data_IF_198906175779
#
_entry.id   IF_198906175779
#
_cell.length_a   1.000
_cell.length_b   1.000
_cell.length_c   1.000
_cell.angle_alpha   90.00
_cell.angle_beta   90.00
_cell.angle_gamma   90.00
#
_symmetry.space_group_name_H-M   'P 1'
#
loop_
_entity.id
_entity.type
_entity.pdbx_description
1 polymer ?
#
# COMPACT_ATOMS: atom_id res chain seq x y z
N UNK A 1 1.88 -3.43 8.06
CA UNK A 1 2.13 -4.63 7.87
C UNK A 1 2.17 -5.59 7.02
N UNK A 2 1.23 -4.36 5.38
CA UNK A 2 1.33 -4.95 4.32
C UNK A 2 2.16 -4.62 3.37
N UNK A 3 3.14 -4.04 3.84
CA UNK A 3 4.75 -3.89 2.91
C UNK A 3 5.39 -5.39 3.06
N UNK A 4 5.43 -5.66 4.52
CA UNK A 4 6.24 -6.84 4.92
C UNK A 4 6.13 -7.75 4.06
N UNK A 5 4.59 -8.37 4.59
CA UNK A 5 3.91 -9.76 3.89
C UNK A 5 4.06 -9.58 2.45
N UNK A 6 3.85 -8.34 1.69
CA UNK A 6 4.05 -8.79 0.21
C UNK A 6 5.43 -8.70 -0.21
N UNK A 7 6.26 -8.26 0.12
CA UNK A 7 7.67 -8.26 -0.15
C UNK A 7 8.16 -9.89 0.01
N UNK A 8 7.74 -10.26 1.67
CA UNK A 8 7.83 -12.08 1.54
C UNK A 8 7.12 -13.05 0.95
N UNK A 9 6.18 -12.59 0.46
CA UNK A 9 4.84 -13.49 -0.61
C UNK A 9 5.62 -13.22 -2.17
N UNK A 10 5.91 -12.28 -2.15
CA UNK A 10 6.75 -11.98 -3.81
C UNK A 10 8.00 -12.69 -3.57
N UNK A 11 8.92 -12.20 -2.90
CA UNK A 11 10.14 -13.25 -2.81
C UNK A 11 10.12 -14.71 -3.14
N UNK A 12 9.22 -15.58 -2.03
CA UNK A 12 9.04 -16.48 -2.01
C UNK A 12 8.52 -17.34 -3.51
N UNK A 13 7.36 -16.61 -4.21
CA UNK A 13 7.17 -16.32 -5.80
C UNK A 13 8.19 -16.56 -6.73
N UNK A 14 8.78 -15.24 -6.50
CA UNK A 14 10.12 -15.53 -7.28
C UNK A 14 11.12 -16.37 -7.18
N UNK A 15 11.33 -17.22 -6.50
CA UNK A 15 12.00 -18.38 -5.74
C UNK A 15 11.32 -19.43 -6.62
N UNK A 16 10.01 -19.74 -6.49
CA UNK A 16 9.69 -20.91 -6.82
C UNK A 16 9.17 -20.94 -8.25
N UNK A 17 9.02 -19.70 -9.13
CA UNK A 17 9.39 -19.38 -10.48
C UNK A 17 10.69 -19.72 -11.18
N UNK A 18 11.77 -19.14 -10.06
CA UNK A 18 13.03 -19.70 -10.83
C UNK A 18 13.68 -21.06 -10.72
N UNK A 19 12.99 -21.56 -9.94
CA UNK A 19 13.32 -23.05 -10.13
C UNK A 19 12.74 -23.91 -10.61
N UNK A 20 11.31 -23.30 -11.00
CA UNK A 20 10.65 -23.83 -11.97
C UNK A 20 11.06 -23.71 -13.56
N UNK A 21 11.91 -22.47 -13.80
CA UNK A 21 12.34 -21.79 -15.18
C UNK A 21 13.54 -23.10 -15.51
N UNK A 22 14.46 -22.95 -14.35
CA UNK A 22 15.16 -23.83 -13.97
C UNK A 22 15.43 -25.21 -14.54
N UNK A 23 14.32 -25.91 -14.52
CA UNK A 23 13.91 -26.79 -14.14
C UNK A 23 13.21 -27.53 -15.73
N UNK A 24 12.65 -26.48 -16.55
CA UNK A 24 12.08 -26.40 -17.72
C UNK A 24 12.93 -26.28 -18.99
N UNK A 25 14.17 -25.29 -18.48
CA UNK A 25 15.47 -25.18 -19.39
C UNK A 25 16.17 -26.45 -19.47
N UNK A 26 16.19 -27.52 -17.86
CA UNK A 26 17.11 -28.69 -18.69
C UNK A 26 16.05 -29.47 -19.19
N UNK A 27 14.73 -29.55 -19.01
CA UNK A 27 14.25 -30.52 -19.62
C UNK A 27 14.16 -29.98 -21.79
N UNK A 28 14.35 -28.72 -21.73
CA UNK A 28 14.22 -28.22 -22.72
C UNK A 28 15.62 -29.00 -23.86
N UNK A 29 16.26 -28.55 -22.92
CA UNK A 29 17.89 -29.22 -23.34
C UNK A 29 17.70 -31.07 -24.05
N UNK A 30 17.07 -31.55 -22.83
CA UNK A 30 17.12 -32.77 -23.03
C UNK A 30 16.13 -33.42 -24.43
N UNK A 31 15.08 -32.63 -24.86
CA UNK A 31 14.23 -32.77 -25.32
C UNK A 31 14.71 -32.59 -26.83
N UNK A 32 15.72 -31.32 -26.93
CA UNK A 32 16.82 -30.95 -28.00
C UNK A 32 17.63 -31.82 -28.42
N UNK A 33 18.08 -32.43 -27.42
CA UNK A 33 19.14 -33.40 -27.99
C UNK A 33 18.36 -34.78 -28.03
N UNK A 34 17.26 -34.76 -27.98
CA UNK A 34 16.67 -36.24 -27.87
C UNK A 34 15.85 -35.75 -29.50
N UNK A 35 15.56 -34.71 -29.85
CA UNK A 35 14.97 -34.24 -31.16
C UNK A 35 16.65 -34.84 -32.17
N UNK A 36 17.35 -34.05 -32.24
CA UNK A 36 19.28 -33.87 -32.49
C UNK A 36 19.09 -35.97 -32.72
N UNK A 37 19.35 -36.61 -32.33
CA UNK A 37 19.12 -37.95 -31.90
C UNK A 37 18.16 -38.88 -33.18
N UNK A 38 16.95 -38.51 -33.03
CA UNK A 38 15.69 -38.74 -34.11
C UNK A 38 16.17 -38.50 -35.09
N UNK A 39 16.25 -37.24 -35.52
CA UNK A 39 16.46 -36.66 -37.23
C UNK A 39 17.94 -37.24 -37.63
N UNK A 40 18.75 -37.84 -36.64
CA UNK A 40 19.91 -38.52 -37.26
C UNK A 40 19.57 -39.99 -37.32
N UNK A 41 18.33 -40.32 -37.18
CA UNK A 41 18.14 -41.99 -37.04
C UNK A 41 16.94 -41.85 -38.48
N UNK A 42 16.65 -40.90 -38.68
CA UNK A 42 15.58 -40.61 -40.00
C UNK A 42 16.70 -40.31 -40.89
N UNK A 43 18.21 -40.01 -40.61
CA UNK A 43 18.53 -39.99 -41.80
C UNK A 43 19.13 -40.87 -42.70
N UNK A 44 19.22 -42.01 -41.29
CA UNK A 44 19.84 -43.70 -42.02
C UNK A 44 18.29 -44.42 -42.27
N UNK A 45 17.49 -43.97 -42.30
CA UNK A 45 16.30 -44.64 -42.30
C UNK A 45 15.49 -45.56 -41.13
N UNK A 46 15.95 -45.28 -40.04
CA UNK A 46 15.65 -45.97 -38.92
C UNK A 46 14.77 -44.87 -38.31
N UNK A 47 13.89 -44.19 -38.11
CA UNK A 47 13.13 -43.44 -38.06
C UNK A 47 11.69 -42.75 -39.27
N UNK A 48 10.85 -42.46 -38.60
CA UNK A 48 10.11 -41.65 -39.91
C UNK A 48 10.00 -40.37 -39.63
N UNK A 49 9.54 -39.60 -40.78
CA UNK A 49 8.97 -38.63 -40.55
C UNK A 49 8.31 -37.80 -39.75
N UNK A 50 6.91 -39.28 -39.27
CA UNK A 50 6.22 -38.54 -38.23
C UNK A 50 6.93 -38.55 -37.15
N UNK A 51 7.93 -38.99 -36.70
CA UNK A 51 9.17 -39.30 -35.37
C UNK A 51 9.31 -37.85 -35.26
N UNK A 52 9.99 -37.70 -36.30
CA UNK A 52 10.78 -35.98 -35.88
C UNK A 52 9.80 -34.90 -35.84
N UNK A 53 8.72 -35.12 -36.44
CA UNK A 53 7.18 -33.86 -36.38
C UNK A 53 6.93 -34.03 -34.95
N UNK A 54 6.89 -35.18 -34.82
CA UNK A 54 6.63 -35.63 -32.88
C UNK A 54 7.28 -35.29 -31.80
N UNK A 55 8.26 -35.25 -32.24
CA UNK A 55 9.35 -34.89 -30.86
C UNK A 55 9.55 -33.49 -31.22
N UNK A 56 9.63 -32.63 -32.31
CA UNK A 56 9.56 -31.42 -32.59
C UNK A 56 8.58 -30.80 -31.84
N UNK A 57 7.33 -30.99 -32.14
CA UNK A 57 6.01 -30.72 -31.44
C UNK A 57 6.19 -30.80 -30.01
N UNK A 58 7.36 -32.03 -29.56
CA UNK A 58 7.32 -31.73 -27.87
C UNK A 58 8.52 -30.79 -27.63
N UNK A 59 9.24 -30.72 -28.31
CA UNK A 59 10.38 -29.50 -27.62
C UNK A 59 9.78 -28.31 -28.25
N UNK A 60 8.92 -28.05 -28.88
CA UNK A 60 8.06 -26.44 -28.90
C UNK A 60 7.26 -26.51 -27.87
N UNK A 61 6.75 -27.26 -27.42
CA UNK A 61 5.89 -27.69 -26.03
C UNK A 61 6.48 -26.67 -24.65
N UNK A 62 7.79 -27.42 -24.55
CA UNK A 62 8.37 -27.24 -23.54
C UNK A 62 9.50 -25.77 -23.98
N UNK A 63 9.82 -25.13 -25.22
CA UNK A 63 10.09 -24.28 -25.18
C UNK A 63 9.51 -22.81 -24.97
N UNK A 64 7.78 -23.44 -25.35
CA UNK A 64 7.01 -22.22 -24.88
C UNK A 64 6.68 -21.97 -23.42
N UNK A 65 6.59 -23.31 -22.91
CA UNK A 65 6.43 -23.61 -21.26
C UNK A 65 8.18 -22.41 -20.83
N UNK A 66 9.25 -22.63 -20.92
CA UNK A 66 10.16 -22.49 -20.17
C UNK A 66 10.33 -20.69 -20.56
N UNK A 67 9.72 -20.04 -21.88
CA UNK A 67 9.42 -18.91 -22.06
C UNK A 67 8.62 -17.89 -21.58
N UNK A 68 7.45 -18.74 -20.95
CA UNK A 68 6.43 -18.08 -20.18
C UNK A 68 6.68 -17.92 -18.80
N UNK A 69 7.73 -18.87 -18.20
CA UNK A 69 8.31 -19.40 -17.16
C UNK A 69 9.55 -18.01 -16.84
N UNK A 70 10.39 -17.73 -17.79
CA UNK A 70 10.68 -16.93 -17.77
C UNK A 70 10.28 -15.19 -17.44
N UNK A 71 8.74 -15.18 -18.25
CA UNK A 71 8.07 -13.98 -18.27
C UNK A 71 8.05 -13.50 -16.87
N UNK A 72 6.89 -15.07 -16.52
CA UNK A 72 6.51 -14.88 -14.87
C UNK A 72 7.89 -14.71 -14.11
N UNK A 73 8.60 -14.81 -13.95
CA UNK A 73 9.66 -14.45 -13.34
C UNK A 73 9.76 -13.07 -13.33
N UNK A 74 10.32 -12.46 -14.09
CA UNK A 74 10.53 -11.45 -14.89
C UNK A 74 9.93 -10.34 -14.30
N UNK A 75 8.62 -10.81 -14.31
CA UNK A 75 7.68 -9.80 -13.85
C UNK A 75 7.44 -9.32 -12.40
N UNK A 76 7.97 -10.57 -11.45
CA UNK A 76 7.64 -10.81 -10.23
C UNK A 76 8.91 -10.52 -10.15
N UNK A 77 10.23 -10.54 -10.01
CA UNK A 77 11.32 -9.68 -10.08
C UNK A 77 11.28 -8.17 -9.89
N UNK A 78 10.43 -7.31 -11.52
CA UNK A 78 10.07 -6.33 -11.40
C UNK A 78 9.17 -5.87 -10.31
N UNK A 79 8.39 -6.33 -9.75
CA UNK A 79 7.24 -6.47 -8.61
C UNK A 79 7.93 -6.17 -7.14
N UNK A 80 8.94 -7.03 -7.16
CA UNK A 80 9.90 -7.05 -5.91
C UNK A 80 10.62 -5.98 -5.87
N UNK A 81 11.27 -5.49 -6.84
CA UNK A 81 12.17 -4.40 -6.93
C UNK A 81 11.07 -2.93 -6.61
N UNK A 82 9.73 -2.92 -7.21
CA UNK A 82 8.91 -1.80 -6.90
C UNK A 82 8.86 -1.55 -5.75
N UNK A 83 8.52 -2.64 -4.63
CA UNK A 83 7.76 -3.22 -3.67
C UNK A 83 9.29 -3.04 -2.65
N UNK A 84 10.03 -3.30 -3.06
CA UNK A 84 11.24 -2.83 -2.01
C UNK A 84 12.00 -1.19 -2.07
N UNK A 85 11.45 -0.74 -3.47
CA UNK A 85 12.61 0.46 -3.76
C UNK A 85 14.30 0.49 -4.23
N UNK A 86 14.39 -0.66 -4.58
CA UNK A 86 15.60 -0.71 -5.14
C UNK A 86 15.33 -1.18 -6.15
N UNK A 87 16.08 -0.77 -7.03
CA UNK A 87 15.79 -0.77 -8.65
C UNK A 87 16.47 -2.18 -9.38
N UNK A 88 16.61 -2.45 -10.12
CA UNK A 88 17.00 -3.69 -11.49
C UNK A 88 18.28 -4.24 -10.69
N UNK A 89 18.15 -5.24 -9.32
CA UNK A 89 19.42 -5.29 -8.72
C UNK A 89 18.94 -6.34 -7.31
N UNK A 90 18.23 -6.91 -7.25
CA UNK A 90 17.50 -7.42 -6.36
C UNK A 90 18.15 -9.20 -6.90
N UNK A 91 18.79 -10.06 -6.07
CA UNK A 91 19.77 -10.90 -6.71
C UNK A 91 18.52 -11.74 -6.31
N UNK A 92 18.37 -12.69 -7.14
CA UNK A 92 17.59 -14.07 -7.69
C UNK A 92 18.10 -14.76 -6.44
N UNK A 93 16.58 -14.91 -5.60
CA UNK A 93 17.49 -16.42 -4.74
C UNK A 93 17.35 -17.34 -5.66
N UNK A 94 18.76 -18.31 -5.22
CA UNK A 94 19.12 -19.32 -6.18
C UNK A 94 18.57 -20.52 -5.12
N UNK A 95 18.07 -20.21 -4.20
CA UNK A 95 17.73 -21.84 -3.50
C UNK A 95 16.53 -21.48 -2.44
N UNK A 96 15.78 -23.00 -2.57
CA UNK A 96 14.54 -23.24 -1.40
C UNK A 96 15.27 -23.75 -0.57
N UNK A 97 16.02 -24.78 -0.44
CA UNK A 97 16.78 -25.69 0.35
C UNK A 97 17.23 -24.83 0.99
N UNK A 98 16.84 -24.28 2.40
CA UNK A 98 17.61 -23.47 3.73
C UNK A 98 16.76 -22.36 3.98
N UNK A 99 16.21 -22.37 3.84
CA UNK A 99 15.00 -21.64 4.36
C UNK A 99 14.23 -21.28 5.58
N UNK A 100 14.47 -20.92 6.87
CA UNK A 100 13.82 -20.90 7.79
C UNK A 100 12.23 -21.73 8.13
N UNK A 101 12.29 -22.43 8.52
CA UNK A 101 10.79 -23.01 8.27
C UNK A 101 9.84 -21.77 9.02
N UNK A 102 8.64 -21.68 9.26
CA UNK A 102 7.95 -20.40 9.62
C UNK A 102 7.36 -20.96 10.47
N UNK A 103 7.93 -19.87 11.70
CA UNK A 103 7.71 -20.81 12.90
C UNK A 103 6.13 -20.77 13.60
N UNK A 104 5.74 -21.80 13.99
CA UNK A 104 4.55 -22.48 14.66
C UNK A 104 3.87 -21.33 14.95
N UNK A 105 2.80 -20.33 14.31
CA UNK A 105 2.14 -19.47 14.98
C UNK A 105 1.15 -19.72 15.71
N UNK A 106 1.57 -20.18 17.59
CA UNK A 106 0.87 -20.41 18.34
C UNK A 106 -0.72 -20.09 18.25
N UNK A 107 -1.84 -21.12 18.06
CA UNK A 107 -3.18 -20.76 18.53
C UNK A 107 -3.52 -20.23 19.64
N UNK A 108 -4.86 -18.97 19.47
CA UNK A 108 -4.63 -18.28 20.84
C UNK A 108 -4.17 -17.25 21.05
N UNK A 109 -4.40 -16.33 20.61
CA UNK A 109 -4.22 -14.60 20.72
C UNK A 109 -4.95 -14.19 21.63
N UNK A 110 -4.70 -13.99 22.89
CA UNK A 110 -5.20 -12.69 23.82
C UNK A 110 -5.92 -12.04 23.04
N UNK A 111 -6.59 -10.93 23.61
CA UNK A 111 -7.46 -9.53 23.23
C UNK A 111 -6.20 -8.60 23.33
N UNK A 112 -5.18 -8.81 24.15
CA UNK A 112 -4.33 -7.71 23.80
C UNK A 112 -3.57 -7.60 22.45
N UNK A 113 -3.43 -8.76 21.73
CA UNK A 113 -2.93 -8.74 20.50
C UNK A 113 -3.37 -7.72 19.27
N UNK A 114 -4.94 -7.46 19.52
CA UNK A 114 -5.47 -6.52 19.08
C UNK A 114 -4.87 -4.89 19.17
N UNK A 115 -4.71 -5.12 20.74
CA UNK A 115 -3.82 -3.26 20.96
C UNK A 115 -2.47 -3.08 20.22
N UNK A 116 -2.12 -4.26 19.72
CA UNK A 116 -1.01 -4.13 18.74
C UNK A 116 -1.02 -4.21 17.32
N UNK A 117 -2.10 -4.25 17.07
CA UNK A 117 -2.53 -4.37 15.42
C UNK A 117 -2.58 -2.50 14.83
N UNK A 118 -1.46 -2.16 14.62
CA UNK A 118 -2.15 -0.78 13.74
C UNK A 118 -2.75 0.23 13.41
N UNK A 119 -3.73 -0.68 12.77
CA UNK A 119 -5.12 -0.80 11.83
C UNK A 119 -6.14 -0.44 12.83
N UNK A 120 -6.29 -0.97 14.20
CA UNK A 120 -7.20 -1.17 15.16
C UNK A 120 -6.48 0.32 16.03
N UNK A 121 -5.74 0.43 16.03
CA UNK A 121 -5.41 1.49 16.99
C UNK A 121 -5.48 3.04 16.05
N UNK A 122 -5.90 2.89 14.66
CA UNK A 122 -5.66 3.74 13.57
C UNK A 122 -7.40 3.88 14.01
N UNK A 123 -7.68 2.84 13.83
CA UNK A 123 -9.70 2.78 13.98
C UNK A 123 -10.39 3.84 15.31
N UNK A 124 -9.37 3.30 16.67
CA UNK A 124 -9.65 3.79 17.64
C UNK A 124 -9.58 5.35 17.45
N UNK A 125 -8.19 5.72 17.00
CA UNK A 125 -8.07 7.33 16.68
C UNK A 125 -8.90 8.26 15.80
N UNK A 126 -9.76 7.45 15.02
CA UNK A 126 -10.57 7.85 13.77
C UNK A 126 -11.66 8.25 14.99
N UNK A 127 -12.25 7.30 15.65
CA UNK A 127 -13.51 7.48 16.38
C UNK A 127 -13.20 8.68 17.76
N UNK A 128 -12.00 8.74 18.35
CA UNK A 128 -11.63 9.53 19.02
C UNK A 128 -12.15 11.16 18.09
N UNK A 129 -11.72 11.53 17.13
CA UNK A 129 -11.20 12.52 16.01
C UNK A 129 -12.72 12.50 15.90
N UNK A 130 -13.83 11.69 15.38
CA UNK A 130 -14.96 11.72 14.87
C UNK A 130 -16.09 12.16 16.74
N UNK A 131 -15.84 12.08 17.39
CA UNK A 131 -16.37 12.17 18.93
C UNK A 131 -15.88 13.75 19.00
N UNK A 132 -14.81 14.09 19.53
CA UNK A 132 -14.13 15.00 19.44
C UNK A 132 -14.66 16.37 18.66
N UNK A 133 -14.81 15.94 17.28
CA UNK A 133 -15.56 16.38 16.15
C UNK A 133 -17.35 16.93 16.39
N UNK A 134 -18.17 15.88 17.36
CA UNK A 134 -19.36 16.32 17.95
C UNK A 134 -19.05 17.33 19.02
N UNK A 135 -18.47 17.23 20.12
CA UNK A 135 -17.68 18.25 20.72
C UNK A 135 -17.89 19.48 19.76
N UNK A 136 -17.18 19.87 19.03
CA UNK A 136 -17.16 20.96 18.22
C UNK A 136 -18.27 21.88 18.09
N UNK A 137 -19.16 20.84 17.14
CA UNK A 137 -20.39 21.16 16.39
C UNK A 137 -21.31 21.25 17.57
N UNK A 138 -21.28 21.02 18.74
CA UNK A 138 -22.01 21.55 20.08
C UNK A 138 -21.41 22.85 20.09
N UNK A 139 -20.28 23.09 20.42
CA UNK A 139 -19.78 24.39 20.73
C UNK A 139 -20.11 25.41 20.28
N UNK A 140 -20.79 25.34 18.67
CA UNK A 140 -21.45 25.97 18.25
C UNK A 140 -23.08 26.69 18.48
N UNK A 141 -23.31 26.27 19.40
CA UNK A 141 -24.61 26.74 20.35
C UNK A 141 -24.03 27.58 21.38
N UNK A 142 -22.88 27.27 21.66
CA UNK A 142 -22.20 28.56 22.69
C UNK A 142 -21.77 29.69 22.42
N UNK A 143 -21.83 31.03 22.59
CA UNK A 143 -21.08 32.53 22.32
C UNK A 143 -19.59 32.16 21.76
N UNK A 144 -19.31 32.79 21.16
CA UNK A 144 -17.75 32.44 20.24
C UNK A 144 -17.48 33.99 21.11
N UNK A 145 -16.43 34.22 21.39
CA UNK A 145 -15.47 35.38 22.32
C UNK A 145 -14.42 35.50 20.53
N UNK A 146 -14.17 36.50 19.87
CA UNK A 146 -13.22 37.14 19.35
C UNK A 146 -12.40 38.13 19.72
N UNK A 147 -11.10 38.46 20.07
CA UNK A 147 -10.52 38.96 20.86
C UNK A 147 -8.98 39.44 19.31
N UNK A 148 -9.45 40.64 18.81
CA UNK A 148 -8.29 41.68 18.48
C UNK A 148 -7.61 42.83 18.86
N UNK A 149 -6.46 42.34 19.08
CA UNK A 149 -5.78 43.35 19.91
C UNK A 149 -4.41 43.54 18.77
N UNK A 150 -4.22 44.94 18.11
CA UNK A 150 -2.59 45.28 17.56
C UNK A 150 -2.18 46.70 18.55
N UNK A 151 -0.52 46.80 18.31
CA UNK A 151 -0.34 48.04 18.96
C UNK A 151 1.14 48.14 17.61
N UNK A 152 1.20 49.62 17.57
CA UNK A 152 2.21 49.82 16.74
C UNK A 152 2.29 51.51 16.21
N UNK A 153 2.39 52.23 15.68
CA UNK A 153 1.96 53.22 14.99
C UNK A 153 1.15 53.65 14.08
N UNK A 154 0.58 54.61 13.78
CA UNK A 154 -0.55 55.33 12.82
C UNK A 154 -0.14 56.91 12.26
N UNK A 155 0.07 56.88 11.28
CA UNK A 155 0.40 59.18 11.07
C UNK A 155 -0.48 58.99 9.72
N UNK A 156 -0.86 60.14 9.52
CA UNK A 156 -1.73 60.59 8.16
C UNK A 156 -0.33 60.67 7.31
N UNK A 157 0.69 61.13 7.00
CA UNK A 157 1.66 60.81 6.18
C UNK A 157 3.10 59.97 6.76
N UNK A 158 3.44 58.85 5.91
CA UNK A 158 4.20 58.15 6.15
C UNK A 158 5.59 58.87 6.75
N UNK A 159 6.40 60.01 6.37
CA UNK A 159 7.39 60.48 6.88
C UNK A 159 7.32 60.75 8.95
N UNK A 160 5.70 60.58 9.09
CA UNK A 160 5.35 60.74 10.70
C UNK A 160 5.63 59.22 11.23
N UNK A 161 5.65 58.13 10.83
CA UNK A 161 5.35 56.77 11.04
C UNK A 161 5.85 56.45 12.24
N UNK A 162 7.25 56.94 12.38
CA UNK A 162 8.31 56.41 13.38
C UNK A 162 8.03 57.50 14.32
N UNK A 163 7.68 58.67 14.08
CA UNK A 163 8.25 59.92 14.87
C UNK A 163 7.65 59.77 16.45
N UNK A 164 7.82 60.27 17.61
CA UNK A 164 7.50 60.63 18.71
C UNK A 164 5.80 61.14 18.82
N UNK A 165 5.24 60.16 19.53
CA UNK A 165 3.46 60.75 19.14
C UNK A 165 2.57 59.81 18.32
N UNK A 166 3.60 59.07 17.41
CA UNK A 166 2.91 57.98 16.35
C UNK A 166 2.66 56.75 16.53
N UNK A 167 2.64 56.38 18.13
CA UNK A 167 2.22 55.48 18.73
C UNK A 167 0.60 55.43 18.73
N UNK A 168 0.18 53.99 18.58
CA UNK A 168 -1.69 53.67 18.84
C UNK A 168 -1.48 52.63 18.80
N UNK A 169 -2.54 52.09 19.27
CA UNK A 169 -2.87 50.96 19.88
C UNK A 169 -4.06 50.30 19.56
N UNK A 170 -5.19 49.37 19.49
CA UNK A 170 -6.15 48.77 19.16
C UNK A 170 -6.30 47.52 19.99
N UNK A 171 -7.89 47.87 21.10
CA UNK A 171 -8.08 46.33 21.63
C UNK A 171 -9.63 45.98 21.41
N UNK A 172 -10.20 45.14 20.22
CA UNK A 172 -11.34 45.09 20.20
C UNK A 172 -11.93 43.68 20.71
N UNK A 173 -12.56 43.47 21.49
CA UNK A 173 -12.96 42.42 21.87
C UNK A 173 -14.56 42.58 20.98
N UNK A 174 -15.32 41.03 20.60
CA UNK A 174 -16.53 40.54 19.94
C UNK A 174 -17.19 39.39 20.68
N UNK A 175 -18.19 39.40 20.96
CA UNK A 175 -19.17 38.50 21.27
C UNK A 175 -19.89 37.81 20.25
N UNK A 176 -20.05 36.92 19.82
CA UNK A 176 -21.12 36.51 18.91
C UNK A 176 -21.88 35.21 19.05
N UNK A 177 -23.63 35.17 19.45
CA UNK A 177 -24.41 34.00 20.08
C UNK A 177 -25.36 34.05 19.00
N UNK A 178 -25.82 33.40 17.98
CA UNK A 178 -26.43 33.05 17.29
C UNK A 178 -28.02 32.91 17.68
N UNK A 179 -28.93 33.33 17.66
CA UNK A 179 -30.31 33.34 18.55
C UNK A 179 -31.33 32.60 17.45
N UNK A 180 -31.21 32.57 16.08
CA UNK A 180 -31.80 31.88 15.08
C UNK A 180 -30.95 31.74 13.77
N UNK A 181 -30.99 30.18 13.63
CA UNK A 181 -30.58 29.75 12.54
C UNK A 181 -30.94 28.98 11.43
N UNK A 182 -32.68 28.56 11.49
CA UNK A 182 -33.28 27.70 11.09
C UNK A 182 -32.47 26.30 11.32
N UNK A 183 -32.33 25.82 12.25
CA UNK A 183 -32.19 24.87 12.44
C UNK A 183 -30.83 24.02 12.17
N UNK A 184 -29.76 24.74 11.46
CA UNK A 184 -28.24 24.56 10.88
C UNK A 184 -27.36 23.91 11.91
N UNK A 185 -27.42 24.49 13.12
CA UNK A 185 -26.83 24.36 14.00
C UNK A 185 -26.64 22.70 14.47
N UNK A 186 -28.23 22.30 15.09
CA UNK A 186 -28.72 21.35 15.09
C UNK A 186 -28.42 20.13 14.00
N UNK A 187 -28.44 20.62 13.11
CA UNK A 187 -28.09 19.80 11.62
C UNK A 187 -26.90 19.30 11.57
N UNK A 188 -25.76 20.69 11.83
CA UNK A 188 -24.13 20.00 11.82
C UNK A 188 -24.19 19.03 13.20
N UNK A 189 -24.80 18.98 14.28
CA UNK A 189 -24.43 17.98 15.36
C UNK A 189 -24.84 16.87 14.90
N UNK A 190 -26.15 16.46 14.30
CA UNK A 190 -26.60 15.60 13.27
C UNK A 190 -25.47 14.88 12.71
N UNK A 191 -25.13 16.06 12.02
CA UNK A 191 -23.91 15.43 10.82
C UNK A 191 -22.85 14.54 11.59
N UNK A 192 -22.06 15.51 12.77
CA UNK A 192 -20.98 15.07 13.24
C UNK A 192 -21.72 13.51 13.73
N UNK A 193 -22.77 13.42 14.41
CA UNK A 193 -23.30 12.21 15.14
C UNK A 193 -23.31 10.99 14.75
N UNK A 194 -23.68 11.04 13.57
CA UNK A 194 -23.95 9.90 12.12
C UNK A 194 -22.62 9.73 11.69
N UNK A 195 -21.71 10.58 11.66
CA UNK A 195 -20.19 10.14 11.24
C UNK A 195 -19.43 9.75 12.65
N UNK A 196 -19.47 9.66 13.41
CA UNK A 196 -19.13 9.09 14.77
C UNK A 196 -19.43 7.59 14.33
N UNK A 197 -20.91 7.64 14.44
CA UNK A 197 -21.26 6.70 14.44
C UNK A 197 -21.28 5.69 13.26
N UNK A 198 -21.22 6.36 12.00
CA UNK A 198 -19.96 5.42 10.92
C UNK A 198 -18.63 5.32 11.00
N UNK A 199 -17.59 5.49 12.08
CA UNK A 199 -16.54 5.62 12.51
C UNK A 199 -16.51 4.45 13.29
N UNK A 200 -17.56 4.20 14.24
CA UNK A 200 -17.98 2.82 15.29
C UNK A 200 -18.02 1.39 14.56
N UNK A 201 -19.34 2.03 13.29
CA UNK A 201 -19.51 0.89 12.79
C UNK A 201 -18.35 0.13 11.85
N UNK A 202 -17.61 1.03 10.99
CA UNK A 202 -16.18 0.25 10.46
C UNK A 202 -15.12 -0.22 11.53
N UNK A 203 -15.18 -0.19 12.79
CA UNK A 203 -14.94 -0.69 13.73
C UNK A 203 -15.21 -2.38 14.15
N UNK A 204 -16.77 -2.47 13.88
CA UNK A 204 -17.15 -3.82 14.37
C UNK A 204 -17.41 -4.84 12.94
N UNK A 205 -17.22 -4.24 12.34
CA UNK A 205 -17.06 -4.98 10.56
C UNK A 205 -15.88 -5.52 10.09
#
# INVERSE_FOLDING_TARGET
IGLVSDVANTWFLLTELSERERLAAETLQTREESLALIRKRREVGLATELDVLAAEGLTESVRIQWTELKRQRDETQNALSLLTGMGAGIPVPTNVAGQPSMAELAPGLPSEVLLRRPDVRAAEQRLIAANASVGAARAAFFPRVALTANLGTASRELSGLFDAGSRAWLFQPALKLPLFDAGRTRANVDVAEARKVQAGYRQLS
#
